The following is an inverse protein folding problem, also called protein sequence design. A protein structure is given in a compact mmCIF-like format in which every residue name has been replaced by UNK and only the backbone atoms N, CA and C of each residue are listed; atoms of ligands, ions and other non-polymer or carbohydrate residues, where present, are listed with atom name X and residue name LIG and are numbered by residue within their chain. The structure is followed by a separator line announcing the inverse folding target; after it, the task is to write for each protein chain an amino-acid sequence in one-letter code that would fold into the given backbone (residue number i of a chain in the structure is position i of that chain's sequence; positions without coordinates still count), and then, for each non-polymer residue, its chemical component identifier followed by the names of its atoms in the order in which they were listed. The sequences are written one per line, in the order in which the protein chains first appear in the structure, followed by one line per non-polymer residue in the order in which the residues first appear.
data_IF_981300057405
#
_entry.id   IF_981300057405
#
_cell.length_a   1.000
_cell.length_b   1.000
_cell.length_c   1.000
_cell.angle_alpha   90.00
_cell.angle_beta   90.00
_cell.angle_gamma   90.00
#
_symmetry.space_group_name_H-M   'P 1'
#
loop_
_entity.id
_entity.type
_entity.pdbx_description
1 polymer ?
#
# COMPACT_ATOMS: atom_id res chain seq x y z
N UNK A 1 -23.91 -16.23 -1.62
CA UNK A 1 -24.66 -15.36 -1.05
C UNK A 1 -23.87 -14.08 -0.21
N UNK A 2 -23.74 -13.18 -0.68
CA UNK A 2 -22.77 -11.83 0.01
C UNK A 2 -23.70 -11.09 0.53
N UNK A 3 -23.34 -10.40 1.79
CA UNK A 3 -24.38 -10.01 2.63
C UNK A 3 -23.58 -8.38 1.94
N UNK A 4 -24.35 -7.99 1.04
CA UNK A 4 -23.27 -6.70 0.62
C UNK A 4 -24.63 -5.25 1.78
N UNK A 5 -23.48 -5.54 2.61
CA UNK A 5 -23.48 -4.60 3.83
C UNK A 5 -23.92 -2.96 3.38
N UNK A 6 -25.55 -2.68 3.73
CA UNK A 6 -25.63 -1.17 3.28
C UNK A 6 -24.38 -0.17 4.15
N UNK A 7 -23.86 0.41 3.20
CA UNK A 7 -22.74 1.26 4.11
C UNK A 7 -23.64 2.58 4.37
N UNK A 8 -24.72 2.24 5.03
CA UNK A 8 -25.58 3.83 5.74
C UNK A 8 -23.97 4.90 6.34
N UNK A 9 -24.57 6.19 6.53
CA UNK A 9 -23.14 7.46 6.84
C UNK A 9 -24.24 7.25 8.09
N UNK A 10 -23.23 7.24 8.94
CA UNK A 10 -23.60 8.18 10.30
C UNK A 10 -23.52 7.43 11.72
N UNK A 11 -22.89 6.25 11.63
CA UNK A 11 -23.18 5.79 13.13
C UNK A 11 -22.59 6.70 13.50
N UNK A 12 -22.44 6.96 15.24
CA UNK A 12 -21.89 7.88 15.69
C UNK A 12 -20.49 7.24 16.53
N UNK A 13 -19.35 6.96 16.40
CA UNK A 13 -18.16 6.37 16.33
C UNK A 13 -17.84 5.53 15.45
N UNK A 14 -18.45 5.33 13.85
CA UNK A 14 -17.87 4.50 12.86
C UNK A 14 -17.23 5.60 11.83
N UNK A 15 -16.44 5.09 10.77
CA UNK A 15 -15.65 6.03 9.96
C UNK A 15 -16.41 6.11 8.96
N UNK A 16 -16.70 7.14 8.72
CA UNK A 16 -17.59 7.57 7.38
C UNK A 16 -17.05 7.17 5.69
N UNK A 17 -17.27 5.90 5.54
CA UNK A 17 -17.20 5.56 4.60
C UNK A 17 -17.76 5.74 3.10
N UNK A 18 -19.18 6.57 3.97
CA UNK A 18 -19.58 6.87 2.12
C UNK A 18 -19.15 7.98 1.14
N UNK A 19 -18.56 9.05 1.49
CA UNK A 19 -17.77 10.22 0.64
C UNK A 19 -16.79 9.73 -0.09
N UNK A 20 -16.14 8.60 0.56
CA UNK A 20 -14.58 7.45 0.12
C UNK A 20 -15.07 6.77 -1.20
N UNK A 21 -16.22 5.98 -0.97
CA UNK A 21 -17.03 5.05 -1.65
C UNK A 21 -17.65 5.99 -3.25
N UNK A 22 -18.20 7.07 -2.95
CA UNK A 22 -18.65 7.96 -3.62
C UNK A 22 -17.46 8.90 -4.52
N UNK A 23 -16.00 8.80 -4.05
CA UNK A 23 -14.88 9.19 -4.84
C UNK A 23 -14.03 7.97 -6.06
N UNK A 24 -14.10 6.68 -5.19
CA UNK A 24 -14.00 5.74 -6.16
C UNK A 24 -14.68 5.13 -6.81
N UNK A 25 -16.11 5.58 -6.64
CA UNK A 25 -17.13 5.17 -7.60
C UNK A 25 -17.02 6.31 -8.65
N UNK A 26 -16.69 7.66 -8.82
CA UNK A 26 -16.58 8.38 -9.62
C UNK A 26 -14.68 8.18 -10.48
N UNK A 27 -14.20 7.57 -9.80
CA UNK A 27 -12.86 7.53 -10.73
C UNK A 27 -13.48 6.31 -11.73
N UNK A 28 -14.36 5.18 -10.94
CA UNK A 28 -14.74 4.16 -12.27
C UNK A 28 -15.22 4.34 -13.49
N UNK A 29 -16.35 5.41 -13.26
CA UNK A 29 -17.18 6.05 -14.01
C UNK A 29 -16.28 6.88 -15.08
N UNK A 30 -15.42 7.52 -14.38
CA UNK A 30 -14.57 8.20 -15.42
C UNK A 30 -13.08 7.18 -16.40
N UNK A 31 -13.05 6.55 -16.10
CA UNK A 31 -12.37 5.06 -16.58
C UNK A 31 -13.42 4.51 -17.59
N UNK A 32 -14.42 4.20 -16.87
CA UNK A 32 -15.43 3.94 -18.14
C UNK A 32 -15.97 5.09 -19.80
N UNK A 33 -15.19 6.08 -18.92
CA UNK A 33 -16.10 7.48 -19.94
C UNK A 33 -14.49 7.43 -20.98
N UNK A 34 -13.40 7.12 -20.15
CA UNK A 34 -11.97 6.76 -21.48
C UNK A 34 -11.81 5.91 -22.25
N UNK A 35 -12.62 4.65 -21.78
CA UNK A 35 -12.56 3.64 -22.95
C UNK A 35 -13.44 3.91 -23.78
N UNK A 36 -15.15 4.34 -23.50
CA UNK A 36 -15.82 4.71 -23.91
C UNK A 36 -15.53 5.65 -25.29
N UNK A 37 -14.55 6.39 -25.12
CA UNK A 37 -13.90 7.56 -25.99
C UNK A 37 -12.99 6.80 -27.14
N UNK A 38 -12.32 6.07 -26.33
CA UNK A 38 -11.12 4.78 -27.30
C UNK A 38 -11.77 3.92 -28.26
N UNK A 39 -13.05 3.78 -27.82
CA UNK A 39 -14.07 2.93 -28.94
C UNK A 39 -14.95 3.38 -29.98
N UNK A 40 -13.96 4.77 -29.47
CA UNK A 40 -15.35 5.84 -30.57
C UNK A 40 -14.82 6.15 -31.99
N UNK A 41 -14.94 5.32 -32.74
CA UNK A 41 -14.32 5.36 -34.30
C UNK A 41 -15.06 6.81 -35.00
N UNK A 42 -16.00 7.46 -34.55
CA UNK A 42 -16.78 8.45 -35.34
C UNK A 42 -16.50 9.79 -34.48
N UNK A 43 -15.60 9.92 -33.67
CA UNK A 43 -15.15 11.84 -33.39
C UNK A 43 -13.81 11.92 -33.96
N UNK A 44 -13.42 13.29 -33.70
CA UNK A 44 -12.27 13.75 -34.96
C UNK A 44 -11.12 13.49 -34.26
N UNK A 45 -9.59 13.26 -34.19
CA UNK A 45 -8.54 13.18 -33.48
C UNK A 45 -8.51 14.32 -32.69
N UNK A 46 -8.66 15.04 -32.93
CA UNK A 46 -8.87 16.79 -32.18
C UNK A 46 -9.87 16.66 -31.12
N UNK A 47 -10.75 16.46 -31.20
CA UNK A 47 -12.34 16.16 -30.56
C UNK A 47 -12.07 15.43 -29.47
N UNK A 48 -10.76 14.13 -29.85
CA UNK A 48 -10.93 12.82 -29.06
C UNK A 48 -10.00 12.99 -28.12
N UNK A 49 -8.93 13.61 -28.05
CA UNK A 49 -7.59 14.58 -27.09
C UNK A 49 -8.44 15.06 -26.74
N UNK A 50 -9.29 16.49 -27.00
CA UNK A 50 -9.73 17.69 -25.79
C UNK A 50 -10.95 16.43 -25.00
N UNK A 51 -11.75 15.78 -25.27
CA UNK A 51 -12.16 15.14 -24.56
C UNK A 51 -11.66 14.09 -23.33
N UNK A 52 -10.50 13.91 -23.98
CA UNK A 52 -8.92 12.49 -23.10
C UNK A 52 -8.54 13.64 -21.71
N UNK A 53 -8.14 15.07 -22.37
CA UNK A 53 -7.92 15.90 -21.48
C UNK A 53 -8.77 15.93 -20.35
N UNK A 54 -10.09 16.13 -20.14
CA UNK A 54 -10.84 16.43 -19.57
C UNK A 54 -11.68 15.09 -18.47
N UNK A 55 -11.04 14.60 -19.58
CA UNK A 55 -12.14 12.96 -18.77
C UNK A 55 -10.76 12.11 -17.82
N UNK A 56 -9.43 12.68 -17.89
CA UNK A 56 -8.01 12.51 -17.16
C UNK A 56 -8.17 13.58 -16.66
N UNK A 57 -8.08 15.00 -16.38
CA UNK A 57 -8.29 15.95 -15.41
C UNK A 57 -9.55 15.97 -14.37
N UNK A 58 -10.72 15.29 -14.16
CA UNK A 58 -11.53 14.69 -13.59
C UNK A 58 -11.02 13.25 -12.63
N UNK A 59 -10.56 12.52 -13.67
CA UNK A 59 -10.28 10.95 -12.94
C UNK A 59 -9.26 11.41 -11.75
N UNK A 60 -8.15 12.44 -11.78
CA UNK A 60 -6.99 13.01 -11.22
C UNK A 60 -7.74 13.47 -10.07
N UNK A 61 -8.87 14.50 -10.28
CA UNK A 61 -9.82 14.95 -9.45
C UNK A 61 -10.40 14.04 -8.54
N UNK A 62 -10.95 12.58 -8.74
CA UNK A 62 -11.40 11.82 -8.03
C UNK A 62 -11.10 11.39 -7.25
N UNK A 63 -9.45 10.72 -7.71
CA UNK A 63 -8.42 10.21 -6.83
C UNK A 63 -7.55 10.72 -6.09
N UNK A 64 -7.65 11.87 -6.22
CA UNK A 64 -7.22 13.01 -5.15
C UNK A 64 -8.44 13.20 -3.71
N UNK A 65 -9.84 13.06 -4.33
CA UNK A 65 -10.92 12.96 -3.23
C UNK A 65 -10.48 11.64 -2.65
N UNK A 66 -10.59 10.78 -3.32
CA UNK A 66 -10.35 9.84 -2.51
C UNK A 66 -9.67 9.79 -1.60
N UNK A 67 -8.26 10.15 -1.99
CA UNK A 67 -7.43 9.74 -0.63
C UNK A 67 -7.65 11.04 0.40
N UNK A 68 -7.98 12.42 0.26
CA UNK A 68 -8.38 12.55 1.56
C UNK A 68 -9.72 12.50 1.84
N UNK A 69 -10.30 11.87 1.37
CA UNK A 69 -11.74 11.26 1.92
C UNK A 69 -11.04 9.88 2.65
N UNK A 70 -10.29 9.19 2.64
CA UNK A 70 -9.73 8.29 3.29
C UNK A 70 -9.06 8.39 4.32
N UNK A 71 -8.05 9.74 4.24
CA UNK A 71 -7.47 10.40 5.50
C UNK A 71 -8.60 10.84 6.67
N UNK A 72 -10.01 11.89 6.17
CA UNK A 72 -10.97 12.11 7.14
C UNK A 72 -11.97 10.36 7.44
N UNK A 73 -11.80 9.64 7.16
CA UNK A 73 -12.73 8.50 7.33
C UNK A 73 -11.29 8.02 8.07
N UNK A 74 -10.21 7.45 8.24
CA UNK A 74 -9.03 7.58 9.01
C UNK A 74 -9.18 8.39 10.47
N UNK A 75 -10.20 9.21 10.69
CA UNK A 75 -9.63 10.32 11.57
C UNK A 75 -8.95 11.60 11.46
N UNK A 76 -8.03 12.04 10.50
CA UNK A 76 -7.36 12.82 10.50
C UNK A 76 -5.57 12.29 10.35
N UNK A 77 -4.92 12.72 9.48
CA UNK A 77 -3.74 12.40 9.01
C UNK A 77 -2.78 11.76 10.39
N UNK A 78 -2.83 12.57 11.14
CA UNK A 78 -1.96 12.68 12.51
C UNK A 78 -2.71 11.08 13.26
N UNK A 79 -3.51 10.67 13.26
CA UNK A 79 -4.10 9.44 13.87
C UNK A 79 -3.81 8.55 13.09
N UNK A 80 -3.96 8.40 11.75
CA UNK A 80 -2.98 7.54 10.95
C UNK A 80 -1.80 6.88 11.11
N UNK A 81 -1.12 8.21 10.61
CA UNK A 81 0.86 7.56 10.57
C UNK A 81 0.88 7.46 12.18
N UNK A 82 0.41 7.90 13.47
CA UNK A 82 0.55 7.35 14.49
C UNK A 82 -0.43 6.12 14.89
N UNK A 83 -0.95 5.64 14.24
CA UNK A 83 -1.44 4.62 14.35
C UNK A 83 -2.89 4.69 15.19
N UNK A 84 -3.37 5.67 15.81
CA UNK A 84 -4.25 5.90 16.60
C UNK A 84 -5.22 5.86 16.31
N UNK A 85 -5.56 5.76 14.73
CA UNK A 85 -6.95 5.96 14.29
C UNK A 85 -7.67 4.08 14.32
N UNK A 86 -8.63 3.97 14.70
CA UNK A 86 -9.49 2.81 15.11
C UNK A 86 -9.85 1.68 13.71
N UNK A 87 -9.55 2.59 12.05
CA UNK A 87 -9.84 1.84 11.06
C UNK A 87 -8.28 1.46 10.14
N UNK A 88 -7.43 2.32 10.16
CA UNK A 88 -6.20 2.49 9.49
C UNK A 88 -5.06 3.04 9.79
N UNK A 89 -3.89 2.56 10.21
CA UNK A 89 -2.26 2.35 10.18
C UNK A 89 -2.20 1.80 11.88
N UNK A 90 -2.67 1.12 12.11
CA UNK A 90 -2.27 0.50 13.60
C UNK A 90 -1.60 -0.76 13.50
N UNK A 91 -1.96 -1.61 12.19
CA UNK A 91 -1.58 -2.48 11.73
C UNK A 91 -0.50 -2.70 10.32
N UNK A 92 -0.73 -1.21 9.82
CA UNK A 92 1.02 -0.89 8.71
C UNK A 92 1.99 -0.87 9.67
N UNK A 93 1.88 0.09 10.61
CA UNK A 93 3.31 0.50 11.38
C UNK A 93 3.94 -0.84 12.16
N UNK A 94 2.97 -1.86 12.78
CA UNK A 94 3.11 -2.82 13.27
C UNK A 94 4.19 -3.65 12.23
N UNK A 95 3.53 -4.26 10.87
CA UNK A 95 4.10 -4.90 10.24
C UNK A 95 5.72 -3.85 9.65
N UNK A 96 5.49 -2.81 8.94
CA UNK A 96 6.70 -1.80 8.97
C UNK A 96 7.46 -2.10 9.86
N UNK A 97 7.57 -2.18 10.70
CA UNK A 97 8.17 -2.39 12.19
C UNK A 97 8.86 -3.31 12.32
N UNK A 98 7.99 -4.64 11.91
CA UNK A 98 8.55 -6.09 11.99
C UNK A 98 9.34 -6.50 10.26
N UNK A 99 9.19 -5.87 9.59
CA UNK A 99 9.90 -5.63 8.14
C UNK A 99 11.17 -4.85 8.90
N UNK A 100 11.28 -3.62 9.27
CA UNK A 100 12.48 -2.90 9.20
C UNK A 100 13.32 -3.60 10.45
N UNK A 101 12.82 -4.69 11.52
CA UNK A 101 13.50 -5.15 12.45
C UNK A 101 14.29 -6.58 11.82
N UNK A 102 13.45 -6.90 11.04
CA UNK A 102 13.85 -8.10 10.39
C UNK A 102 15.02 -7.90 9.19
N UNK A 103 14.99 -7.40 8.33
CA UNK A 103 16.16 -6.64 8.06
C UNK A 103 16.92 -6.14 8.09
N UNK A 104 17.20 -5.71 9.45
CA UNK A 104 18.05 -4.82 10.33
C UNK A 104 18.83 -5.75 10.81
N UNK A 105 18.10 -6.99 11.71
CA UNK A 105 18.99 -7.74 12.17
C UNK A 105 19.30 -9.16 11.27
N UNK A 106 18.62 -9.34 9.93
CA UNK A 106 19.78 -9.75 8.77
C UNK A 106 21.05 -9.27 8.31
N UNK A 107 20.56 -8.40 8.31
CA UNK A 107 21.99 -7.10 7.89
C UNK A 107 23.50 -7.19 9.06
N UNK A 108 23.11 -7.21 10.54
CA UNK A 108 23.46 -7.42 11.67
C UNK A 108 24.74 -8.93 11.65
N UNK A 109 23.53 -10.16 11.66
CA UNK A 109 23.44 -11.33 11.98
C UNK A 109 23.75 -12.24 11.35
N UNK A 110 23.22 -12.11 10.01
CA UNK A 110 22.78 -12.84 9.14
C UNK A 110 21.64 -13.79 9.19
N UNK A 111 21.07 -14.05 7.89
CA UNK A 111 20.10 -14.87 7.77
C UNK A 111 19.53 -15.62 8.85
N UNK A 112 20.26 -16.75 8.53
CA UNK A 112 19.63 -18.12 9.92
C UNK A 112 19.54 -17.83 11.51
N UNK A 113 20.71 -16.90 12.16
CA UNK A 113 20.35 -16.59 13.48
C UNK A 113 19.30 -15.78 13.67
N UNK A 114 19.26 -14.95 12.46
CA UNK A 114 18.14 -13.94 12.72
C UNK A 114 16.57 -14.70 12.47
N UNK A 115 16.76 -15.89 11.60
CA UNK A 115 15.49 -16.48 12.24
C UNK A 115 15.41 -17.54 12.89
N UNK A 116 16.04 -17.79 13.53
CA UNK A 116 16.42 -18.44 14.89
C UNK A 116 15.43 -17.39 16.20
N UNK A 117 16.46 -16.56 15.63
CA UNK A 117 15.91 -15.38 17.28
C UNK A 117 14.68 -14.93 17.14
N UNK A 118 13.67 -15.35 15.95
CA UNK A 118 12.24 -14.64 15.98
C UNK A 118 11.15 -15.76 15.75
N UNK A 119 12.28 -17.43 16.19
CA UNK A 119 11.38 -18.52 16.66
C UNK A 119 10.92 -19.63 15.00
N UNK A 120 11.85 -19.06 14.26
CA UNK A 120 11.94 -20.12 13.09
C UNK A 120 12.21 -21.38 13.49
N UNK A 121 13.59 -21.47 13.43
CA UNK A 121 14.48 -22.69 13.76
C UNK A 121 15.66 -22.79 12.63
N UNK A 122 16.21 -23.53 12.37
CA UNK A 122 17.27 -24.43 11.78
C UNK A 122 16.52 -23.86 10.04
N UNK A 123 17.75 -23.86 9.21
CA UNK A 123 17.27 -23.65 8.01
C UNK A 123 17.29 -24.83 7.47
N UNK A 124 18.06 -25.87 8.02
CA UNK A 124 18.38 -27.38 7.61
C UNK A 124 17.08 -28.16 6.96
N UNK A 125 16.74 -28.24 5.55
CA UNK A 125 15.81 -29.07 4.80
C UNK A 125 14.37 -28.40 5.00
N UNK A 126 14.53 -26.86 4.83
CA UNK A 126 13.77 -26.04 4.49
C UNK A 126 13.83 -25.43 3.21
N UNK A 127 12.65 -24.81 2.77
CA UNK A 127 12.15 -24.73 1.36
C UNK A 127 12.81 -22.90 1.56
N UNK A 128 12.69 -22.31 0.68
CA UNK A 128 12.36 -20.67 0.29
C UNK A 128 11.08 -20.18 0.81
N UNK A 129 10.24 -21.59 0.42
CA UNK A 129 8.87 -20.60 0.46
C UNK A 129 8.29 -20.39 2.00
N UNK A 130 9.14 -22.11 2.65
CA UNK A 130 8.88 -22.29 4.25
C UNK A 130 9.52 -20.81 4.95
N UNK A 131 10.40 -20.29 4.77
CA UNK A 131 11.04 -19.23 5.10
C UNK A 131 9.69 -18.09 4.96
N UNK A 132 9.50 -17.65 3.39
CA UNK A 132 8.37 -16.66 2.90
C UNK A 132 7.23 -17.03 3.73
N UNK A 133 6.53 -18.00 4.26
CA UNK A 133 5.31 -18.29 4.35
C UNK A 133 5.62 -18.26 5.84
N UNK A 134 6.08 -18.31 6.98
CA UNK A 134 6.79 -17.55 7.91
C UNK A 134 7.17 -16.37 8.47
N UNK A 135 7.65 -15.83 7.06
CA UNK A 135 8.09 -13.94 7.23
C UNK A 135 6.81 -13.54 6.62
N UNK A 136 5.74 -14.13 6.39
CA UNK A 136 4.51 -13.56 5.98
C UNK A 136 3.64 -13.07 7.34
N UNK A 137 3.20 -14.16 8.01
CA UNK A 137 2.74 -15.08 9.31
C UNK A 137 3.47 -13.95 10.52
N UNK A 138 5.29 -13.76 10.68
CA UNK A 138 6.03 -13.14 11.05
C UNK A 138 5.20 -11.30 10.67
N UNK A 139 5.66 -11.00 9.74
CA UNK A 139 5.47 -9.85 9.46
C UNK A 139 3.71 -9.27 9.97
N UNK A 140 2.50 -10.55 10.45
CA UNK A 140 1.40 -10.38 10.22
C UNK A 140 0.93 -10.83 11.19
N UNK A 141 0.31 -9.93 12.40
CA UNK A 141 0.03 -10.77 13.83
C UNK A 141 -1.33 -11.17 13.79
N UNK A 142 -2.14 -10.83 12.92
CA UNK A 142 -3.78 -11.27 12.65
C UNK A 142 -4.13 -11.21 11.55
N UNK A 143 -4.80 -11.64 11.12
CA UNK A 143 -5.74 -11.36 9.84
C UNK A 143 -7.65 -10.98 10.27
N UNK A 144 -7.71 -10.42 11.30
CA UNK A 144 -8.85 -10.47 12.20
C UNK A 144 -8.92 -8.77 11.63
N UNK A 145 -10.04 -8.24 10.83
CA UNK A 145 -9.63 -6.80 10.56
C UNK A 145 -9.78 -6.21 9.16
N UNK A 146 -9.97 -4.99 8.59
CA UNK A 146 -9.83 -4.92 7.18
C UNK A 146 -8.49 -4.21 7.44
N UNK A 147 -7.78 -3.69 8.39
CA UNK A 147 -6.77 -2.91 8.65
C UNK A 147 -5.78 -3.92 8.68
N UNK A 148 -5.40 -4.99 9.77
CA UNK A 148 -4.78 -6.06 9.50
C UNK A 148 -4.66 -7.08 8.24
N UNK A 149 -6.15 -6.95 7.58
CA UNK A 149 -5.84 -7.41 6.32
C UNK A 149 -5.22 -6.43 5.02
N UNK A 150 -4.95 -5.12 4.94
CA UNK A 150 -4.24 -4.32 3.95
C UNK A 150 -2.80 -4.79 4.65
N UNK A 151 -2.44 -4.72 5.49
CA UNK A 151 -1.54 -4.98 5.94
C UNK A 151 -0.43 -6.47 5.35
N UNK A 152 -1.38 -6.81 5.62
CA UNK A 152 -1.18 -8.71 5.51
C UNK A 152 -0.94 -8.77 3.98
N UNK A 153 -1.51 -7.92 2.74
CA UNK A 153 -1.88 -7.85 1.42
C UNK A 153 -0.10 -7.19 1.04
N UNK A 154 -0.25 -6.32 1.37
CA UNK A 154 1.19 -5.52 1.27
C UNK A 154 2.22 -5.82 1.80
N UNK A 155 2.75 -6.80 2.85
CA UNK A 155 3.61 -7.62 2.70
C UNK A 155 3.66 -8.25 2.52
N UNK A 156 2.72 -9.20 1.91
CA UNK A 156 2.99 -10.03 0.65
C UNK A 156 3.01 -9.84 -0.35
N UNK A 157 2.78 -8.98 -1.35
CA UNK A 157 2.99 -8.12 -1.96
C UNK A 157 5.44 -7.85 -2.59
N UNK A 158 5.39 -7.36 -0.49
CA UNK A 158 6.78 -6.77 -0.84
C UNK A 158 7.78 -8.04 -0.58
N UNK A 159 6.93 -9.57 0.20
CA UNK A 159 7.72 -10.19 -0.02
C UNK A 159 8.19 -11.64 -1.28
N UNK A 160 7.10 -11.21 -1.60
CA UNK A 160 7.04 -11.95 -3.35
C UNK A 160 7.94 -11.31 -4.43
N UNK A 161 7.85 -9.73 -4.24
CA UNK A 161 8.69 -8.87 -5.09
C UNK A 161 10.20 -9.16 -4.98
N UNK A 162 10.75 -9.27 -3.51
CA UNK A 162 11.74 -9.70 -2.85
C UNK A 162 12.12 -10.99 -3.42
N UNK A 163 11.43 -12.03 -3.19
CA UNK A 163 11.58 -13.70 -4.04
C UNK A 163 12.03 -13.78 -5.13
N UNK A 164 11.18 -12.81 -6.20
CA UNK A 164 11.30 -12.78 -7.91
C UNK A 164 12.88 -11.97 -7.74
N UNK A 165 13.48 -11.02 -7.31
CA UNK A 165 14.52 -10.70 -7.10
C UNK A 165 15.56 -11.73 -6.59
N UNK A 166 15.18 -12.48 -5.72
CA UNK A 166 16.42 -13.51 -5.35
C UNK A 166 16.29 -14.21 -5.99
N UNK A 167 15.28 -14.73 -6.59
CA UNK A 167 15.12 -15.78 -7.66
C UNK A 167 14.83 -17.28 -6.84
N UNK A 168 14.05 -17.05 -5.96
CA UNK A 168 14.03 -18.00 -4.80
C UNK A 168 15.01 -18.72 -4.03
N UNK A 169 16.12 -18.20 -3.76
CA UNK A 169 17.43 -18.84 -3.85
C UNK A 169 18.13 -17.88 -2.35
N UNK A 170 18.38 -18.94 -1.24
CA UNK A 170 18.53 -18.03 0.17
C UNK A 170 19.51 -17.63 -0.04
N UNK A 171 20.77 -17.66 -0.44
CA UNK A 171 21.96 -16.79 0.16
C UNK A 171 21.82 -15.04 -0.60
N UNK A 172 20.98 -15.42 -2.33
CA UNK A 172 20.61 -14.18 -2.56
C UNK A 172 20.18 -13.49 -1.76
N UNK A 173 18.94 -14.19 -0.97
CA UNK A 173 17.94 -13.26 -0.22
C UNK A 173 18.43 -12.65 0.74
N UNK A 174 19.06 -13.22 1.30
CA UNK A 174 20.66 -12.64 2.27
C UNK A 174 21.31 -11.46 2.17
N UNK A 175 21.59 -11.70 1.09
CA UNK A 175 23.09 -10.40 0.38
C UNK A 175 21.49 -9.30 -0.02
N UNK A 176 20.35 -9.65 -0.93
CA UNK A 176 19.94 -8.35 -1.22
C UNK A 176 19.18 -8.11 0.00
N UNK A 177 18.81 -8.56 1.22
CA UNK A 177 18.40 -8.28 2.67
C UNK A 177 19.43 -6.90 2.82
N UNK A 178 20.64 -7.98 3.34
CA UNK A 178 22.11 -7.09 3.62
C UNK A 178 22.09 -6.03 2.50
N UNK A 179 21.68 -5.39 0.96
CA UNK A 179 22.15 -4.85 0.78
C UNK A 179 20.85 -3.74 0.79
N UNK A 180 20.04 -3.52 1.22
CA UNK A 180 18.79 -2.88 1.43
C UNK A 180 19.05 -2.36 2.46
N UNK A 181 19.80 -2.58 3.89
CA UNK A 181 20.41 -2.28 5.13
C UNK A 181 21.32 -1.06 5.00
N UNK A 182 22.61 -1.74 4.37
CA UNK A 182 23.40 -0.76 3.80
C UNK A 182 23.50 0.16 2.76
N UNK A 183 23.03 -0.06 1.79
CA UNK A 183 22.75 0.54 0.70
C UNK A 183 21.53 1.71 1.25
N UNK A 184 21.06 2.01 2.28
CA UNK A 184 19.84 2.68 2.84
C UNK A 184 18.60 2.74 1.77
N UNK A 185 18.56 1.89 1.17
CA UNK A 185 16.94 1.27 0.91
C UNK A 185 16.31 0.59 1.60
N UNK A 186 16.27 0.83 2.62
CA UNK A 186 15.47 0.28 3.29
C UNK A 186 14.25 1.39 3.81
N UNK A 187 14.78 2.25 3.49
CA UNK A 187 13.50 3.54 3.78
C UNK A 187 12.64 3.18 2.27
N UNK A 188 13.30 2.87 1.32
CA UNK A 188 12.58 2.67 -0.18
C UNK A 188 11.71 2.02 -0.08
N UNK A 189 12.17 0.64 0.18
CA UNK A 189 11.23 -0.64 1.00
C UNK A 189 10.30 -0.13 1.61
N UNK A 190 10.23 0.54 2.81
CA UNK A 190 9.04 0.66 3.16
C UNK A 190 7.82 1.69 2.70
N UNK A 191 8.74 3.19 1.92
CA UNK A 191 7.74 3.89 1.64
C UNK A 191 7.19 3.16 0.29
N UNK A 192 7.27 2.20 0.11
CA UNK A 192 6.87 0.99 -1.13
C UNK A 192 6.10 0.07 -0.39
N UNK A 193 5.69 -0.50 0.84
CA UNK A 193 5.11 -0.83 1.74
C UNK A 193 4.02 -0.35 1.58
N UNK A 194 4.11 1.19 2.28
CA UNK A 194 3.22 2.25 2.50
C UNK A 194 2.11 2.59 1.43
N UNK A 195 2.93 2.89 0.01
CA UNK A 195 2.15 2.56 -1.11
C UNK A 195 1.29 1.87 -1.23
N UNK A 196 1.88 0.21 -1.28
CA UNK A 196 0.68 -0.36 -1.12
C UNK A 196 -0.15 -0.57 -0.05
N UNK A 197 -0.22 -0.86 1.21
CA UNK A 197 -0.87 -0.24 1.84
C UNK A 197 -1.80 0.24 2.24
N UNK A 198 -1.72 1.27 1.82
CA UNK A 198 -3.01 2.54 0.92
C UNK A 198 -3.90 1.67 0.01
N UNK A 199 -3.23 1.73 -0.85
CA UNK A 199 -3.83 0.72 -2.17
C UNK A 199 -5.02 -0.52 -1.58
N UNK A 200 -4.35 -1.15 -0.48
CA UNK A 200 -4.97 -2.14 -0.01
C UNK A 200 -6.34 -1.83 0.48
N UNK A 201 -5.78 -0.62 1.22
CA UNK A 201 -7.68 -0.55 2.03
C UNK A 201 -8.53 -0.06 1.11
N UNK A 202 -8.08 0.65 -0.27
CA UNK A 202 -9.37 0.73 -1.27
C UNK A 202 -9.43 0.03 -1.87
N UNK A 203 -8.77 -1.03 -2.35
CA UNK A 203 -8.92 -2.31 -3.10
C UNK A 203 -9.82 -3.23 -2.70
N UNK A 204 -9.92 -3.88 -1.53
CA UNK A 204 -10.26 -4.55 -0.22
C UNK A 204 -11.94 -3.81 0.32
N UNK A 205 -11.93 -3.01 -0.04
CA UNK A 205 -13.25 -2.14 0.30
C UNK A 205 -14.06 -2.09 -0.58
N UNK A 206 -13.77 -1.63 -1.59
CA UNK A 206 -14.87 -0.82 -2.76
C UNK A 206 -14.12 -1.98 -4.57
N UNK A 207 -13.13 -2.86 -4.59
CA UNK A 207 -13.13 -3.86 -5.53
C UNK A 207 -14.45 -4.42 -5.94
N UNK A 208 -14.92 -5.02 -4.75
CA UNK A 208 -15.64 -5.72 -5.12
C UNK A 208 -16.93 -5.54 -6.00
N UNK A 209 -17.75 -3.93 -5.36
CA UNK A 209 -18.34 -3.30 -5.59
C UNK A 209 -18.46 -2.77 -6.82
N UNK A 210 -16.92 -1.86 -7.11
CA UNK A 210 -17.06 -1.21 -8.36
C UNK A 210 -16.94 -2.79 -9.35
N UNK A 211 -16.44 -3.88 -9.04
CA UNK A 211 -16.62 -4.97 -10.19
C UNK A 211 -18.02 -5.33 -10.63
N UNK A 212 -18.91 -4.99 -9.63
CA UNK A 212 -20.38 -5.67 -9.57
C UNK A 212 -21.43 -4.07 -10.42
N UNK A 213 -21.06 -3.04 -10.36
CA UNK A 213 -21.26 -2.03 -10.88
C UNK A 213 -20.96 -1.75 -12.64
N UNK A 214 -19.76 -2.03 -12.89
CA UNK A 214 -19.25 -1.00 -13.99
C UNK A 214 -18.98 -2.42 -14.49
N UNK A 215 -18.72 -4.24 -14.26
CA UNK A 215 -18.26 -4.89 -14.82
C UNK A 215 -16.52 -5.61 -14.33
N UNK A 216 -15.83 -6.21 -14.67
CA UNK A 216 -14.89 -7.39 -14.46
C UNK A 216 -13.71 -6.13 -14.70
N UNK A 217 -13.61 -5.57 -16.01
CA UNK A 217 -12.61 -5.30 -16.58
C UNK A 217 -12.30 -3.59 -16.43
N UNK A 218 -13.42 -3.12 -16.36
CA UNK A 218 -13.68 -1.20 -15.54
C UNK A 218 -12.97 -1.15 -14.46
N UNK A 219 -13.39 -2.82 -13.56
CA UNK A 219 -13.11 -2.54 -12.48
C UNK A 219 -11.21 -2.48 -12.02
N UNK A 220 -11.09 -3.90 -13.03
CA UNK A 220 -9.57 -4.01 -12.55
C UNK A 220 -8.79 -3.23 -13.22
N UNK A 221 -9.39 -2.16 -14.12
CA UNK A 221 -8.38 -0.64 -14.88
C UNK A 221 -8.61 0.19 -13.63
N UNK A 222 -9.57 0.75 -12.83
CA UNK A 222 -9.95 1.30 -12.04
C UNK A 222 -8.34 1.28 -11.07
N UNK A 223 -8.99 0.22 -10.14
CA UNK A 223 -8.12 0.31 -9.57
C UNK A 223 -6.32 -0.33 -9.71
N UNK A 224 -6.21 -0.46 -11.04
CA UNK A 224 -4.91 -0.61 -11.73
C UNK A 224 -4.17 0.86 -11.95
N UNK A 225 -4.84 1.98 -12.43
CA UNK A 225 -4.99 3.13 -12.10
C UNK A 225 -4.58 3.76 -10.73
N UNK A 226 -5.34 3.41 -9.69
CA UNK A 226 -5.47 4.10 -8.31
C UNK A 226 -3.86 3.46 -7.96
N UNK A 227 -3.87 2.21 -7.76
CA UNK A 227 -2.32 1.85 -7.58
C UNK A 227 -1.08 2.52 -8.01
N UNK A 228 -1.35 2.44 -9.48
CA UNK A 228 -0.41 3.20 -10.33
C UNK A 228 -0.17 4.90 -9.93
N UNK A 229 -0.66 5.08 -9.48
CA UNK A 229 -0.65 7.14 -9.03
C UNK A 229 -0.31 7.15 -7.78
N UNK A 230 -0.49 5.87 -6.88
CA UNK A 230 -0.22 6.21 -5.58
C UNK A 230 1.31 5.95 -5.75
N UNK A 231 1.60 4.30 -6.21
CA UNK A 231 3.08 4.25 -6.44
C UNK A 231 4.43 5.15 -7.12
N UNK A 232 3.82 5.84 -8.06
CA UNK A 232 4.22 6.84 -8.95
C UNK A 232 4.35 7.94 -8.28
N UNK A 233 3.37 8.40 -7.42
CA UNK A 233 4.12 9.69 -5.83
C UNK A 233 4.52 8.87 -5.05
N UNK A 234 4.74 8.01 -4.32
CA UNK A 234 5.43 7.49 -3.70
C UNK A 234 7.12 7.96 -3.99
N UNK A 235 7.17 6.85 -5.46
CA UNK A 235 8.59 7.08 -6.30
C UNK A 235 8.76 8.78 -6.14
N UNK A 236 8.14 9.81 -6.44
CA UNK A 236 8.88 10.88 -6.27
C UNK A 236 9.09 11.62 -5.22
N UNK A 237 8.09 10.98 -4.18
CA UNK A 237 8.99 11.39 -2.86
C UNK A 237 10.40 10.64 -2.27
N UNK A 238 10.60 9.24 -2.69
CA UNK A 238 11.91 9.11 -2.38
C UNK A 238 13.09 9.52 -2.76
N UNK A 239 12.85 9.96 -4.34
CA UNK A 239 13.58 10.48 -5.12
C UNK A 239 14.58 11.85 -4.53
N UNK A 240 13.39 12.26 -3.43
CA UNK A 240 13.73 13.99 -3.19
C UNK A 240 13.83 13.86 -1.35
N UNK A 241 13.73 12.80 -0.65
CA UNK A 241 14.46 11.82 0.30
C UNK A 241 16.13 12.07 0.62
N UNK A 242 16.71 12.69 1.50
CA UNK A 242 17.72 12.64 1.96
C UNK A 242 17.99 11.41 2.78
N UNK A 243 18.87 9.97 2.18
CA UNK A 243 19.03 8.93 2.77
C UNK A 243 20.02 8.83 3.97
N UNK A 244 19.63 9.24 4.90
CA UNK A 244 20.14 8.98 6.24
C UNK A 244 20.57 7.42 6.92
N UNK A 245 21.68 7.60 7.44
CA UNK A 245 21.86 6.03 8.61
C UNK A 245 21.03 6.33 9.56
N UNK A 246 19.78 5.43 10.17
CA UNK A 246 18.90 5.21 10.88
C UNK A 246 19.21 4.04 11.38
N UNK A 247 19.26 4.41 13.07
CA UNK A 247 18.97 3.24 13.58
C UNK A 247 17.51 2.53 13.80
N UNK A 248 17.07 1.90 12.50
CA UNK A 248 16.03 1.12 12.67
C UNK A 248 15.58 0.39 14.19
N UNK A 249 16.53 -0.22 14.70
CA UNK A 249 16.47 -0.93 15.76
C UNK A 249 16.25 -0.08 17.27
N UNK A 250 15.18 1.07 17.23
CA UNK A 250 14.66 1.55 18.25
C UNK A 250 13.88 2.23 17.99
N UNK A 251 13.87 3.42 18.93
CA UNK A 251 12.79 4.75 19.05
C UNK A 251 13.24 5.88 17.63
N UNK A 252 14.56 5.94 16.95
CA UNK A 252 14.36 6.29 15.83
C UNK A 252 14.01 5.95 14.92
N UNK A 253 14.16 4.47 14.86
CA UNK A 253 13.82 3.78 13.49
C UNK A 253 12.06 3.74 13.53
N UNK A 254 11.05 3.64 14.49
CA UNK A 254 10.07 3.70 14.98
C UNK A 254 9.02 5.16 14.70
N UNK A 255 10.15 6.51 14.71
CA UNK A 255 9.98 7.48 14.60
C UNK A 255 10.01 8.08 12.85
N UNK A 256 11.06 7.15 12.40
CA UNK A 256 10.88 7.26 10.99
C UNK A 256 9.86 6.17 10.04
N UNK A 257 9.44 5.09 10.76
CA UNK A 257 8.21 4.76 9.91
C UNK A 257 7.24 5.68 10.22
N UNK A 258 7.12 6.04 10.72
CA UNK A 258 5.80 6.82 11.53
C UNK A 258 5.80 8.43 10.44
N UNK A 259 7.10 8.60 10.17
CA UNK A 259 7.27 10.20 9.52
C UNK A 259 7.41 9.58 8.10
N UNK A 260 8.06 8.34 7.31
CA UNK A 260 7.44 8.27 6.13
C UNK A 260 6.08 7.87 5.72
N UNK A 261 5.56 7.05 6.75
CA UNK A 261 4.26 7.43 6.46
C UNK A 261 3.41 8.34 6.20
N UNK A 262 3.41 9.25 7.83
CA UNK A 262 2.69 10.73 6.93
C UNK A 262 3.31 11.90 6.46
N UNK A 263 4.49 11.55 5.29
CA UNK A 263 4.71 11.96 4.29
C UNK A 263 3.97 11.47 3.03
N UNK A 264 4.13 10.26 3.27
CA UNK A 264 3.34 9.58 1.74
C UNK A 264 1.81 10.00 1.98
N UNK A 265 1.19 9.84 3.21
CA UNK A 265 0.28 10.58 3.39
C UNK A 265 -0.38 11.80 2.98
N UNK A 266 0.67 12.39 3.66
CA UNK A 266 0.61 14.14 2.75
C UNK A 266 0.77 14.05 1.17
N UNK A 267 2.10 13.60 0.62
CA UNK A 267 2.07 13.67 -0.74
C UNK A 267 0.70 13.58 -1.59
N UNK A 268 -0.02 11.83 -1.48
CA UNK A 268 -0.77 11.49 -2.02
C UNK A 268 -2.15 12.20 -2.04
N UNK A 269 -2.02 13.30 -0.47
CA UNK A 269 -3.47 14.27 -0.43
C UNK A 269 -2.97 15.33 -1.37
N UNK A 270 -2.29 16.19 -1.56
CA UNK A 270 -1.62 17.05 -2.31
C UNK A 270 -1.51 18.18 -0.95
N UNK A 271 -1.45 18.02 0.05
CA UNK A 271 -1.34 18.55 1.74
C UNK A 271 -0.09 19.88 1.42
N UNK A 272 0.16 21.07 1.15
CA UNK A 272 1.35 22.01 1.35
C UNK A 272 1.08 22.59 2.83
N UNK A 273 2.22 22.68 3.28
CA UNK A 273 2.10 23.04 4.44
C UNK A 273 1.51 24.35 4.39
#
# INVERSE_FOLDING_TARGET
MGTTQRMTPGVSGEPNWGDLNKSITNVSKAVEKEKELEDNNSISAEDAARQHIKIEGRKNAHIKSAFRNLVKTGGGRKNISSGKSSSIGRAGLRSAGRIAHFFTSVGNSGLQQTLIDIGFGILQGKSFQDILDFLLVYCTESNEGMDETAANNASCEIMKELAALAGNDLEKFEQLVKEYVEGNMLADLLCRFWGLYIFEHLSQRFGEKVKQQKGIEIGKETFKIIKDDILGQVKVLNTQRPVTKIDWKGQEGKQEIEEIFDSIIKIICDEND
#
